data_IF_406635952653
#
_entry.id   IF_406635952653
#
_cell.length_a   1.000
_cell.length_b   1.000
_cell.length_c   1.000
_cell.angle_alpha   90.00
_cell.angle_beta   90.00
_cell.angle_gamma   90.00
#
_symmetry.space_group_name_H-M   'P 1'
#
loop_
_entity.id
_entity.type
_entity.pdbx_description
1 polymer ?
#
# COMPACT_ATOMS: atom_id res chain seq x y z
N UNK A 1 -6.10 -61.57 -29.94
CA UNK A 1 -5.39 -60.08 -30.58
C UNK A 1 -6.76 -59.15 -29.77
N UNK A 2 -6.26 -57.90 -29.15
CA UNK A 2 -6.78 -56.87 -28.32
C UNK A 2 -6.92 -56.01 -29.34
N UNK A 3 -7.98 -55.57 -29.38
CA UNK A 3 -8.53 -54.45 -29.65
C UNK A 3 -8.29 -53.19 -28.62
N UNK A 4 -7.56 -52.44 -28.52
CA UNK A 4 -7.54 -50.83 -27.53
C UNK A 4 -7.28 -49.89 -28.67
N UNK A 5 -8.75 -49.40 -28.43
CA UNK A 5 -8.99 -47.98 -28.93
C UNK A 5 -8.75 -46.80 -27.84
N UNK A 6 -7.70 -46.09 -28.08
CA UNK A 6 -7.42 -45.04 -26.80
C UNK A 6 -7.85 -44.14 -27.44
N UNK A 7 -8.76 -43.03 -26.52
CA UNK A 7 -9.19 -41.99 -26.74
C UNK A 7 -8.08 -41.16 -26.89
N UNK A 8 -7.89 -40.46 -27.55
CA UNK A 8 -6.87 -39.01 -27.19
C UNK A 8 -7.61 -37.92 -27.04
N UNK A 9 -7.55 -37.70 -25.86
CA UNK A 9 -7.89 -36.11 -25.33
C UNK A 9 -6.50 -35.13 -25.64
N UNK A 10 -7.30 -34.79 -26.22
CA UNK A 10 -6.05 -33.36 -26.72
C UNK A 10 -6.28 -32.35 -25.79
N UNK A 11 -6.15 -32.10 -24.70
CA UNK A 11 -5.68 -30.96 -23.66
C UNK A 11 -5.24 -29.41 -24.39
N UNK A 12 -6.23 -28.45 -24.88
CA UNK A 12 -5.29 -27.79 -25.54
C UNK A 12 -5.22 -26.78 -24.27
N UNK A 13 -4.17 -26.72 -23.96
CA UNK A 13 -3.93 -25.76 -23.05
C UNK A 13 -2.78 -24.67 -23.61
N UNK A 14 -4.51 -23.29 -24.18
CA UNK A 14 -3.21 -21.99 -24.50
C UNK A 14 -2.73 -21.51 -23.31
N UNK A 15 -1.81 -21.43 -23.08
CA UNK A 15 -0.26 -20.69 -22.41
C UNK A 15 -0.29 -19.53 -23.23
N UNK A 16 -1.28 -18.48 -22.61
CA UNK A 16 -1.12 -17.01 -22.82
C UNK A 16 -0.50 -16.34 -21.75
N UNK A 17 0.43 -16.29 -22.02
CA UNK A 17 1.85 -15.83 -21.18
C UNK A 17 2.07 -14.29 -21.56
N UNK A 18 0.73 -14.02 -20.57
CA UNK A 18 0.74 -12.14 -20.67
C UNK A 18 2.00 -12.06 -19.32
N UNK A 19 2.54 -10.81 -19.55
CA UNK A 19 3.60 -10.23 -18.17
C UNK A 19 2.47 -10.36 -17.56
N UNK A 20 2.14 -10.42 -16.17
CA UNK A 20 1.39 -10.35 -15.64
C UNK A 20 2.44 -9.30 -14.71
N UNK A 21 1.72 -8.12 -14.64
CA UNK A 21 2.25 -6.36 -14.44
C UNK A 21 1.38 -5.77 -12.76
N UNK A 22 0.13 -6.95 -13.20
CA UNK A 22 -0.72 -6.14 -11.54
C UNK A 22 -1.15 -7.38 -11.20
N UNK A 23 -1.39 -7.26 -9.62
CA UNK A 23 -2.45 -8.35 -9.12
C UNK A 23 -4.14 -7.43 -9.75
N UNK A 24 -4.82 -8.24 -10.64
CA UNK A 24 -6.25 -7.53 -11.14
C UNK A 24 -7.35 -8.47 -10.15
N UNK A 25 -8.28 -7.61 -9.88
CA UNK A 25 -9.58 -8.16 -9.15
C UNK A 25 -10.51 -7.35 -9.61
N UNK A 26 -11.85 -8.02 -9.80
CA UNK A 26 -13.14 -7.58 -10.02
C UNK A 26 -13.54 -7.04 -8.75
N UNK A 27 -14.52 -5.83 -9.26
CA UNK A 27 -14.45 -4.69 -8.14
C UNK A 27 -16.09 -5.68 -7.74
N UNK A 28 -16.14 -5.64 -6.32
CA UNK A 28 -17.82 -6.54 -5.60
C UNK A 28 -18.91 -5.93 -6.80
N UNK A 29 -19.85 -7.28 -6.47
CA UNK A 29 -21.18 -7.42 -7.38
C UNK A 29 -21.67 -5.90 -6.16
N UNK A 30 -21.98 -6.51 -4.78
CA UNK A 30 -22.52 -6.16 -4.39
C UNK A 30 -22.14 -4.30 -4.00
N UNK A 31 -23.14 -3.88 -4.11
CA UNK A 31 -23.22 -2.15 -3.82
C UNK A 31 -22.43 -2.14 -2.18
N UNK A 32 -21.21 -1.41 -2.09
CA UNK A 32 -21.04 -1.23 -0.63
C UNK A 32 -20.06 -2.09 -0.29
N UNK A 33 -19.58 -3.41 -0.94
CA UNK A 33 -18.75 -4.67 -0.29
C UNK A 33 -17.67 -3.79 -0.68
N UNK A 34 -16.39 -3.97 0.07
CA UNK A 34 -14.93 -3.58 -0.12
C UNK A 34 -14.05 -4.60 -0.53
N UNK A 35 -14.47 -5.74 0.23
CA UNK A 35 -13.38 -7.06 -0.02
C UNK A 35 -13.36 -7.68 -1.36
N UNK A 36 -12.35 -7.35 -1.73
CA UNK A 36 -11.81 -8.44 -3.31
C UNK A 36 -11.16 -9.43 -2.88
N UNK A 37 -11.63 -10.76 -4.10
CA UNK A 37 -10.84 -11.79 -4.04
C UNK A 37 -10.16 -12.07 -5.56
N UNK A 38 -9.03 -12.27 -5.59
CA UNK A 38 -8.10 -13.06 -6.69
C UNK A 38 -8.97 -14.57 -7.43
N UNK A 39 -8.82 -15.15 -6.49
CA UNK A 39 -9.48 -16.60 -6.70
C UNK A 39 -10.68 -17.00 -5.89
N UNK A 40 -11.75 -17.00 -6.63
CA UNK A 40 -12.79 -16.89 -5.54
C UNK A 40 -13.48 -18.62 -5.02
N UNK A 41 -12.49 -19.46 -5.95
CA UNK A 41 -12.78 -20.64 -5.81
C UNK A 41 -12.04 -21.16 -4.26
N UNK A 42 -10.95 -20.14 -3.91
CA UNK A 42 -9.89 -20.73 -3.09
C UNK A 42 -10.60 -19.68 -1.55
N UNK A 43 -10.13 -20.30 -0.55
CA UNK A 43 -10.15 -19.62 0.69
C UNK A 43 -9.67 -18.26 1.24
N UNK A 44 -9.70 -17.93 2.14
CA UNK A 44 -9.14 -16.46 2.85
C UNK A 44 -7.40 -16.49 1.80
N UNK A 45 -6.98 -17.46 1.78
CA UNK A 45 -5.59 -17.68 1.26
C UNK A 45 -5.60 -18.64 0.15
N UNK A 46 -4.56 -18.37 -0.67
CA UNK A 46 -4.06 -19.31 -0.99
C UNK A 46 -2.45 -20.11 -0.96
N UNK A 47 -2.57 -21.27 -2.11
CA UNK A 47 -1.30 -21.72 -1.86
C UNK A 47 -0.28 -21.60 -2.96
N UNK A 48 1.15 -21.52 -3.12
CA UNK A 48 2.26 -22.13 -3.96
C UNK A 48 3.22 -23.10 -3.36
N UNK A 49 4.04 -24.07 -4.16
CA UNK A 49 4.82 -24.69 -4.16
C UNK A 49 6.11 -24.41 -4.89
N UNK A 50 6.98 -24.17 -4.46
CA UNK A 50 8.58 -23.86 -4.56
C UNK A 50 9.10 -24.98 -5.28
N UNK A 51 9.31 -24.27 -6.97
CA UNK A 51 9.92 -25.22 -7.77
C UNK A 51 11.13 -25.85 -7.72
N UNK A 52 12.16 -24.83 -7.33
CA UNK A 52 13.62 -24.43 -6.67
C UNK A 52 14.09 -24.24 -5.75
N UNK A 53 15.30 -24.07 -4.90
CA UNK A 53 15.97 -23.69 -3.73
C UNK A 53 15.23 -21.79 -4.26
N UNK A 54 14.96 -21.16 -3.66
CA UNK A 54 14.75 -19.93 -3.81
C UNK A 54 14.40 -19.22 -2.51
N UNK A 55 14.56 -17.75 -2.18
CA UNK A 55 14.15 -17.16 -1.44
C UNK A 55 12.76 -16.75 -1.31
N UNK A 56 12.02 -16.31 -0.04
CA UNK A 56 10.84 -15.76 -0.14
C UNK A 56 10.38 -14.66 -0.86
N UNK A 57 11.58 -13.94 -1.07
CA UNK A 57 11.58 -12.36 -1.87
C UNK A 57 11.34 -12.98 -3.61
N UNK A 58 12.07 -13.63 -4.34
CA UNK A 58 11.85 -13.91 -5.51
C UNK A 58 10.70 -14.57 -5.35
N UNK A 59 9.96 -15.66 -4.68
CA UNK A 59 8.54 -15.93 -4.58
C UNK A 59 7.52 -14.38 -4.14
N UNK A 60 7.67 -13.60 -3.67
CA UNK A 60 7.43 -12.19 -3.64
C UNK A 60 7.03 -10.99 -4.86
N UNK A 61 8.50 -11.58 -5.49
CA UNK A 61 8.41 -11.04 -7.34
C UNK A 61 7.60 -11.69 -7.82
N UNK A 62 7.74 -12.92 -7.94
CA UNK A 62 6.47 -13.91 -9.06
C UNK A 62 5.28 -13.25 -8.68
N UNK A 63 4.62 -13.31 -7.86
CA UNK A 63 3.53 -12.66 -6.95
C UNK A 63 3.06 -11.63 -7.24
N UNK A 64 4.20 -10.69 -7.23
CA UNK A 64 4.14 -9.56 -7.73
C UNK A 64 3.31 -9.11 -6.09
N UNK A 65 4.24 -9.11 -4.85
CA UNK A 65 3.93 -9.17 -3.34
C UNK A 65 4.85 -8.14 -3.16
N UNK A 66 5.71 -7.57 -1.59
CA UNK A 66 5.81 -6.99 -0.84
C UNK A 66 6.69 -7.79 -0.48
N UNK A 67 8.05 -7.42 0.20
CA UNK A 67 9.23 -8.02 0.81
C UNK A 67 8.20 -8.41 2.12
N UNK A 68 7.95 -7.48 2.93
CA UNK A 68 7.35 -7.53 3.97
C UNK A 68 6.24 -8.06 4.34
N UNK A 69 5.13 -7.68 2.94
CA UNK A 69 3.79 -9.50 3.50
C UNK A 69 4.15 -10.64 2.66
N UNK A 70 4.91 -11.08 2.26
CA UNK A 70 5.34 -12.43 1.76
C UNK A 70 5.70 -12.83 3.08
N UNK A 71 6.89 -12.20 3.73
CA UNK A 71 7.37 -13.15 5.46
C UNK A 71 6.10 -13.01 6.38
N UNK A 72 5.54 -11.73 6.44
CA UNK A 72 3.88 -11.90 7.23
C UNK A 72 3.50 -12.93 7.24
N UNK A 73 3.18 -13.23 5.63
CA UNK A 73 2.08 -14.31 5.25
C UNK A 73 2.74 -15.60 5.50
N UNK A 74 4.26 -15.94 5.74
CA UNK A 74 4.84 -16.90 6.56
C UNK A 74 5.86 -16.92 7.36
N UNK A 75 5.52 -16.63 8.88
CA UNK A 75 6.46 -16.24 9.61
C UNK A 75 7.24 -17.65 10.13
N UNK A 76 6.52 -18.59 9.90
CA UNK A 76 7.18 -20.41 10.26
C UNK A 76 8.69 -20.58 8.74
N UNK A 77 8.88 -19.29 8.03
CA UNK A 77 9.59 -19.88 7.02
C UNK A 77 10.90 -19.45 6.81
N UNK A 78 12.27 -19.89 6.40
CA UNK A 78 13.30 -18.91 6.27
C UNK A 78 13.47 -18.00 5.11
N UNK A 79 13.22 -16.60 5.37
CA UNK A 79 13.12 -15.36 3.91
C UNK A 79 14.26 -15.71 3.41
N UNK A 80 15.17 -16.54 3.44
CA UNK A 80 16.72 -16.19 2.64
C UNK A 80 16.64 -17.94 2.49
N UNK A 81 15.92 -18.89 2.52
CA UNK A 81 15.94 -20.36 2.51
C UNK A 81 15.19 -21.13 1.95
N UNK A 82 13.98 -21.18 0.81
CA UNK A 82 13.10 -21.97 0.58
C UNK A 82 12.97 -23.43 0.06
N UNK A 83 13.86 -24.19 0.60
CA UNK A 83 13.70 -25.87 0.18
C UNK A 83 12.74 -26.23 -1.31
N UNK A 84 13.12 -26.42 -2.40
CA UNK A 84 12.02 -27.23 -3.28
C UNK A 84 10.80 -27.86 -2.40
N UNK A 85 9.86 -27.72 -2.95
CA UNK A 85 8.58 -28.29 -2.67
C UNK A 85 7.86 -27.44 -1.31
N UNK A 86 8.40 -26.92 -0.43
CA UNK A 86 8.18 -26.22 0.65
C UNK A 86 6.71 -25.67 0.16
N UNK A 87 5.64 -25.62 1.09
CA UNK A 87 4.10 -24.63 0.81
C UNK A 87 4.44 -23.47 1.22
N UNK A 88 4.02 -22.63 0.20
CA UNK A 88 3.65 -21.38 0.78
C UNK A 88 2.33 -20.77 0.82
N UNK A 89 2.19 -19.57 1.56
CA UNK A 89 0.42 -19.13 1.27
C UNK A 89 0.78 -17.79 1.04
N UNK A 90 -0.04 -17.44 0.32
CA UNK A 90 -0.10 -16.52 -0.78
C UNK A 90 -1.71 -15.82 -0.57
N UNK A 91 -1.46 -14.22 -0.25
CA UNK A 91 -3.33 -13.31 -0.54
C UNK A 91 -4.02 -13.86 -1.02
N UNK A 92 -5.10 -14.12 -0.80
CA UNK A 92 -6.26 -14.45 -1.75
C UNK A 92 -7.24 -13.18 -1.92
N UNK A 93 -7.58 -12.85 -0.43
CA UNK A 93 -8.30 -11.36 -0.39
C UNK A 93 -7.97 -10.71 0.10
N UNK A 94 -8.40 -9.37 -0.18
CA UNK A 94 -7.95 -7.70 0.69
C UNK A 94 -8.92 -7.05 0.74
N UNK A 95 -9.52 -6.05 2.04
CA UNK A 95 -10.16 -5.15 2.13
C UNK A 95 -9.98 -4.07 1.44
N UNK A 96 -10.36 -3.42 0.05
CA UNK A 96 -10.34 -1.80 -0.34
C UNK A 96 -9.82 -1.07 0.83
N UNK A 97 -9.16 0.26 0.99
CA UNK A 97 -8.95 1.05 1.81
C UNK A 97 -9.91 1.97 1.49
N UNK A 98 -10.41 2.58 2.49
CA UNK A 98 -11.49 3.66 2.39
C UNK A 98 -10.96 4.62 1.80
N UNK A 99 -11.65 5.61 0.85
CA UNK A 99 -11.43 6.64 0.04
C UNK A 99 -11.98 6.09 -1.27
N UNK A 100 -11.83 7.38 -2.70
CA UNK A 100 -12.09 7.44 -3.66
C UNK A 100 -12.28 6.30 -4.70
N UNK A 101 -12.97 5.66 -5.09
CA UNK A 101 -12.62 4.60 -6.02
C UNK A 101 -12.56 5.07 -7.50
N UNK A 102 -11.46 6.10 -7.63
CA UNK A 102 -11.08 6.76 -8.32
C UNK A 102 -9.70 6.78 -8.61
N UNK A 103 -9.14 6.72 -10.31
CA UNK A 103 -7.80 7.03 -10.12
C UNK A 103 -6.56 5.81 -9.16
N UNK A 104 -5.81 6.67 -8.71
CA UNK A 104 -4.78 5.62 -7.44
C UNK A 104 -5.03 5.98 -5.80
N UNK A 105 -5.21 5.20 -5.49
CA UNK A 105 -5.19 4.73 -3.86
C UNK A 105 -3.98 4.48 -3.55
N UNK A 106 -2.80 5.08 -2.84
CA UNK A 106 -1.86 4.34 -2.04
C UNK A 106 -2.01 4.26 -0.29
N UNK A 107 -2.41 3.00 -0.50
CA UNK A 107 -1.88 2.81 1.29
C UNK A 107 -0.64 2.57 1.77
N UNK A 108 -0.28 3.47 2.46
CA UNK A 108 1.29 3.18 2.94
C UNK A 108 1.52 1.97 4.42
N UNK A 109 0.36 1.35 5.31
CA UNK A 109 0.53 0.81 6.32
C UNK A 109 0.99 -0.52 5.50
N UNK A 110 0.31 -1.22 4.51
CA UNK A 110 -0.07 -2.59 3.88
C UNK A 110 1.19 -2.31 2.49
N UNK A 111 1.93 -1.60 2.11
CA UNK A 111 2.58 -1.41 1.28
C UNK A 111 1.77 -1.33 -0.30
N UNK A 112 0.52 -1.16 -0.27
CA UNK A 112 0.00 -1.54 -1.34
C UNK A 112 -0.75 0.11 -2.20
N UNK A 113 -0.91 0.18 -3.54
CA UNK A 113 -1.03 1.02 -4.59
C UNK A 113 -2.29 0.05 -5.06
N UNK A 114 -3.80 0.53 -5.26
CA UNK A 114 -4.56 0.42 -5.88
C UNK A 114 -5.04 1.29 -6.66
N UNK A 115 -5.01 1.01 -8.23
CA UNK A 115 -5.68 1.47 -9.00
C UNK A 115 -6.93 1.15 -9.71
N UNK A 116 -7.77 2.21 -10.00
CA UNK A 116 -9.58 2.49 -10.32
C UNK A 116 -9.40 2.58 -11.73
N UNK A 117 -9.78 1.72 -12.48
CA UNK A 117 -9.97 2.22 -14.20
C UNK A 117 -11.24 2.55 -14.43
N UNK A 118 -11.43 4.01 -15.17
CA UNK A 118 -12.93 4.62 -14.91
C UNK A 118 -13.84 3.55 -16.24
N UNK A 119 -13.83 2.59 -16.26
CA UNK A 119 -13.51 1.81 -17.72
C UNK A 119 -14.90 1.22 -17.46
N UNK A 120 -15.90 1.41 -16.44
CA UNK A 120 -17.41 0.69 -16.23
C UNK A 120 -18.26 1.51 -16.81
N UNK A 121 -19.86 1.75 -16.61
CA UNK A 121 -21.01 2.72 -17.19
C UNK A 121 -20.59 3.73 -16.22
N UNK A 122 -20.58 5.05 -16.67
CA UNK A 122 -20.87 6.31 -16.01
C UNK A 122 -19.56 6.46 -15.41
N UNK A 123 -18.06 5.99 -15.80
CA UNK A 123 -16.67 6.12 -14.90
C UNK A 123 -16.84 5.41 -14.01
N UNK A 124 -17.72 4.55 -13.13
CA UNK A 124 -17.32 3.60 -12.39
C UNK A 124 -15.93 2.48 -12.29
N UNK A 125 -15.46 2.04 -11.57
CA UNK A 125 -14.36 1.16 -11.96
C UNK A 125 -15.02 -0.18 -11.73
N UNK A 126 -14.78 -1.25 -12.97
CA UNK A 126 -15.07 -2.24 -13.14
C UNK A 126 -14.17 -3.23 -12.12
N UNK A 127 -13.12 -2.84 -12.41
CA UNK A 127 -11.79 -3.54 -12.02
C UNK A 127 -10.78 -2.94 -10.88
N UNK A 128 -9.93 -3.21 -10.35
CA UNK A 128 -9.15 -2.65 -9.29
C UNK A 128 -7.56 -3.46 -9.87
N UNK A 129 -6.74 -2.77 -9.93
CA UNK A 129 -5.49 -3.24 -10.10
C UNK A 129 -4.20 -2.95 -8.83
N UNK A 130 -4.02 -4.08 -7.91
CA UNK A 130 -2.91 -4.00 -6.84
C UNK A 130 -1.95 -3.98 -7.54
N UNK A 131 -0.68 -3.12 -6.86
CA UNK A 131 0.72 -3.57 -6.92
C UNK A 131 1.54 -3.51 -5.58
N UNK A 132 2.21 -3.62 -5.63
CA UNK A 132 3.43 -3.80 -4.67
C UNK A 132 4.61 -2.66 -4.21
N UNK A 133 4.61 -1.60 -3.40
CA UNK A 133 5.38 -0.65 -3.54
C UNK A 133 6.27 -0.57 -2.09
N UNK A 134 7.33 0.42 -2.03
CA UNK A 134 8.12 0.53 -1.20
C UNK A 134 8.01 2.08 -0.62
N UNK A 135 7.66 2.84 0.50
CA UNK A 135 7.31 4.07 0.92
C UNK A 135 8.82 4.38 1.80
N UNK A 136 8.16 6.02 1.89
CA UNK A 136 9.81 6.46 2.78
C UNK A 136 10.33 5.98 4.20
N UNK A 137 11.15 6.22 4.38
CA UNK A 137 11.91 5.67 5.68
C UNK A 137 11.80 6.55 6.86
N UNK A 138 11.87 6.41 8.34
CA UNK A 138 10.94 7.23 9.35
C UNK A 138 11.41 9.15 9.23
N UNK A 139 12.75 8.93 8.66
CA UNK A 139 12.97 10.31 8.56
C UNK A 139 12.69 10.88 7.61
N UNK A 140 12.14 10.09 6.61
CA UNK A 140 11.52 10.70 5.18
C UNK A 140 10.26 10.49 5.34
N UNK A 141 9.47 10.19 5.56
CA UNK A 141 8.15 10.05 5.31
C UNK A 141 7.38 10.19 4.28
N UNK A 142 6.71 9.35 3.89
CA UNK A 142 6.27 9.58 2.59
C UNK A 142 4.64 10.65 3.29
N UNK A 143 4.52 11.71 2.06
CA UNK A 143 3.77 12.57 2.69
C UNK A 143 1.69 12.04 2.93
N UNK A 144 1.41 12.17 3.43
CA UNK A 144 -0.61 12.05 3.47
C UNK A 144 -0.98 12.71 2.73
N UNK A 145 -2.12 12.63 2.13
CA UNK A 145 -3.45 13.30 1.60
C UNK A 145 -3.21 13.40 0.13
N UNK A 146 -4.66 14.04 -0.73
CA UNK A 146 -4.56 14.03 -1.56
C UNK A 146 -3.46 14.79 -2.95
N UNK A 147 -3.77 14.07 -4.12
CA UNK A 147 -2.78 15.23 -4.61
C UNK A 147 -3.12 14.33 -6.44
N UNK A 148 -2.22 14.72 -7.41
CA UNK A 148 -2.49 14.15 -8.82
C UNK A 148 -1.05 14.17 -9.25
N UNK A 149 -1.25 13.32 -10.75
CA UNK A 149 0.01 12.93 -11.73
C UNK A 149 -0.04 14.67 -12.43
N UNK A 150 0.93 15.31 -12.38
CA UNK A 150 1.20 16.61 -12.98
C UNK A 150 2.28 16.44 -14.02
N UNK A 151 3.19 15.32 -14.45
CA UNK A 151 4.04 14.91 -15.36
C UNK A 151 4.31 13.45 -15.39
N UNK A 152 4.34 13.27 -16.85
CA UNK A 152 4.45 11.74 -16.77
C UNK A 152 5.79 11.81 -17.26
N UNK A 153 7.23 11.19 -16.86
CA UNK A 153 8.51 11.13 -17.71
C UNK A 153 8.85 9.98 -17.97
N UNK A 154 9.06 9.45 -18.93
CA UNK A 154 9.76 7.87 -19.83
C UNK A 154 11.62 8.17 -19.68
N UNK A 155 12.23 7.18 -18.92
CA UNK A 155 13.71 7.41 -19.12
C UNK A 155 14.01 8.31 -18.38
N UNK A 156 13.86 8.73 -17.32
CA UNK A 156 13.75 9.60 -16.25
C UNK A 156 15.56 9.80 -16.21
N UNK A 157 16.26 11.03 -16.07
CA UNK A 157 17.19 11.25 -15.22
C UNK A 157 17.16 11.55 -13.80
N UNK A 158 17.89 11.19 -12.96
CA UNK A 158 17.54 11.34 -11.77
C UNK A 158 18.46 12.30 -10.77
N UNK A 159 18.22 13.08 -10.72
CA UNK A 159 18.47 14.57 -10.11
C UNK A 159 19.16 14.41 -8.48
N UNK A 160 19.79 13.81 -7.73
CA UNK A 160 19.57 13.39 -6.42
C UNK A 160 19.73 14.72 -5.61
N UNK A 161 18.42 15.16 -4.61
CA UNK A 161 18.53 16.42 -4.01
C UNK A 161 19.90 16.11 -2.91
N UNK A 162 20.37 17.77 -3.04
CA UNK A 162 21.72 17.77 -2.09
C UNK A 162 21.46 17.44 -0.98
N UNK A 163 20.24 16.76 0.26
CA UNK A 163 20.49 16.49 1.61
C UNK A 163 20.52 15.11 0.91
N UNK A 164 20.13 14.42 0.46
CA UNK A 164 20.81 13.19 0.02
C UNK A 164 22.15 12.71 -0.74
N UNK A 165 22.59 14.08 -1.56
CA UNK A 165 23.88 13.50 -1.35
C UNK A 165 25.17 13.61 -0.44
N UNK A 166 24.47 14.55 0.45
CA UNK A 166 24.98 14.26 1.76
C UNK A 166 25.30 13.22 2.85
N UNK A 167 24.49 12.58 2.66
CA UNK A 167 23.86 11.97 3.36
C UNK A 167 24.95 10.75 2.92
N UNK A 168 24.55 10.08 1.28
CA UNK A 168 25.13 9.80 0.69
C UNK A 168 27.26 9.43 0.94
N UNK A 169 27.60 10.95 1.20
CA UNK A 169 28.62 10.94 0.86
C UNK A 169 29.34 10.98 2.45
N UNK A 170 28.21 11.33 3.21
CA UNK A 170 28.76 11.39 4.92
C UNK A 170 28.90 9.61 5.36
N UNK A 171 28.29 8.74 4.84
CA UNK A 171 28.08 6.73 5.06
C UNK A 171 28.80 6.29 3.85
N UNK A 172 30.26 7.50 3.40
CA UNK A 172 31.02 6.88 2.28
C UNK A 172 30.82 5.83 0.84
N UNK A 173 29.67 6.81 0.66
CA UNK A 173 29.40 6.32 -1.20
C UNK A 173 28.66 7.15 -1.66
N UNK A 174 29.47 8.15 -2.19
CA UNK A 174 28.91 9.78 -2.79
C UNK A 174 28.87 9.99 -3.94
N UNK A 175 27.39 10.14 -3.89
CA UNK A 175 26.42 10.35 -5.47
C UNK A 175 26.76 11.03 -6.49
N UNK A 176 26.60 11.06 -7.80
CA UNK A 176 26.86 11.93 -8.98
C UNK A 176 25.68 12.50 -8.73
N UNK A 177 26.57 14.08 -9.27
CA UNK A 177 25.10 15.28 -9.08
C UNK A 177 23.83 14.95 -10.47
N UNK A 178 24.15 14.08 -11.25
CA UNK A 178 23.13 13.36 -11.81
C UNK A 178 23.46 11.79 -12.16
N UNK A 179 22.29 11.48 -12.61
CA UNK A 179 22.58 9.30 -12.75
C UNK A 179 21.77 9.57 -13.87
N UNK A 180 22.14 9.28 -15.20
CA UNK A 180 21.24 9.34 -16.53
C UNK A 180 20.63 8.32 -16.63
N UNK A 181 19.56 7.91 -17.43
CA UNK A 181 18.32 7.21 -17.62
C UNK A 181 19.62 5.30 -17.76
N UNK A 182 19.04 4.52 -17.59
CA UNK A 182 19.35 3.20 -17.86
C UNK A 182 19.14 2.63 -16.60
N UNK A 183 19.91 0.82 -16.84
CA UNK A 183 19.61 0.22 -15.82
C UNK A 183 19.81 0.23 -14.36
N UNK A 184 20.67 1.18 -14.26
CA UNK A 184 21.21 1.39 -13.09
C UNK A 184 20.62 2.89 -12.11
N UNK A 185 19.68 3.32 -12.86
CA UNK A 185 19.20 4.55 -12.36
C UNK A 185 18.21 4.12 -11.65
N UNK A 186 18.08 4.90 -10.37
CA UNK A 186 17.23 4.02 -9.16
C UNK A 186 15.98 5.15 -9.27
N UNK A 187 15.44 5.69 -10.28
CA UNK A 187 13.92 5.84 -10.67
C UNK A 187 13.45 4.54 -11.16
N UNK A 188 13.81 3.79 -11.92
CA UNK A 188 13.55 2.62 -13.03
C UNK A 188 13.40 3.88 -14.26
N UNK A 189 12.78 3.23 -15.08
CA UNK A 189 12.32 3.67 -16.69
C UNK A 189 11.39 4.36 -17.01
N UNK A 190 10.11 4.67 -15.94
CA UNK A 190 9.21 5.97 -15.71
C UNK A 190 8.95 5.94 -14.39
N UNK A 191 8.59 7.79 -14.34
CA UNK A 191 8.34 8.43 -13.35
C UNK A 191 7.25 9.07 -13.75
N UNK A 192 6.22 8.85 -12.16
CA UNK A 192 5.10 9.80 -12.31
C UNK A 192 5.34 10.90 -11.26
N UNK A 193 5.40 11.92 -11.94
CA UNK A 193 5.27 13.49 -10.73
C UNK A 193 4.20 13.71 -9.89
N UNK A 194 4.09 14.14 -8.90
CA UNK A 194 3.31 14.21 -7.92
C UNK A 194 2.80 15.68 -7.58
N UNK A 195 1.99 16.26 -7.31
CA UNK A 195 1.75 17.79 -7.29
C UNK A 195 1.66 17.35 -5.44
N UNK A 196 2.85 17.67 -5.05
CA UNK A 196 3.11 18.03 -3.50
C UNK A 196 4.65 18.93 -3.11
N UNK A 197 4.65 19.49 -2.11
CA UNK A 197 5.84 20.44 -2.04
C UNK A 197 6.83 19.61 -2.02
N UNK A 198 7.87 19.56 -3.19
CA UNK A 198 9.07 18.84 -3.11
C UNK A 198 9.11 17.94 -4.50
N UNK A 199 10.20 16.92 -4.73
CA UNK A 199 9.96 16.31 -5.73
C UNK A 199 9.28 14.63 -5.66
N UNK A 200 8.58 14.95 -4.93
CA UNK A 200 7.76 13.26 -4.87
C UNK A 200 7.15 12.79 -6.32
N UNK A 201 7.35 11.35 -6.47
CA UNK A 201 7.44 10.41 -7.66
C UNK A 201 6.75 9.01 -7.00
N UNK A 202 6.13 8.03 -7.97
CA UNK A 202 5.94 6.79 -8.32
C UNK A 202 6.70 6.92 -9.06
N UNK A 203 7.54 5.59 -8.78
CA UNK A 203 8.49 5.66 -9.93
C UNK A 203 9.03 3.96 -9.79
N UNK A 204 9.85 3.66 -11.21
CA UNK A 204 10.25 2.40 -10.99
C UNK A 204 11.36 2.40 -9.70
N UNK A 205 12.46 1.01 -10.45
CA UNK A 205 13.28 1.04 -9.65
C UNK A 205 14.67 0.19 -10.68
N UNK A 206 15.72 0.45 -10.21
CA UNK A 206 17.51 -0.58 -10.26
C UNK A 206 17.13 -2.43 -10.24
N UNK A 207 17.75 -2.61 -10.81
CA UNK A 207 17.84 -4.06 -10.52
C UNK A 207 18.28 -4.32 -9.12
N UNK A 208 19.23 -3.44 -8.39
CA UNK A 208 19.93 -3.69 -7.53
C UNK A 208 18.99 -3.24 -6.00
N UNK A 209 18.02 -2.27 -6.55
CA UNK A 209 17.14 -2.01 -5.40
C UNK A 209 15.62 -2.65 -5.14
N UNK A 210 15.56 -3.47 -6.07
CA UNK A 210 14.34 -4.59 -5.82
C UNK A 210 13.96 -5.07 -5.07
N UNK A 211 14.40 -5.63 -4.11
CA UNK A 211 14.12 -6.74 -2.98
C UNK A 211 13.48 -5.45 -1.78
N UNK A 212 13.85 -4.03 -2.23
CA UNK A 212 13.24 -2.77 -1.34
C UNK A 212 11.57 -2.85 -1.26
N UNK A 213 11.08 -3.49 -2.38
CA UNK A 213 9.50 -2.97 -2.68
C UNK A 213 8.69 -4.33 -1.67
N UNK A 214 7.58 -3.39 -0.89
CA UNK A 214 7.28 -3.88 0.16
C UNK A 214 7.98 -2.97 1.37
N UNK A 215 8.76 -2.34 1.43
CA UNK A 215 9.92 -1.81 2.91
C UNK A 215 9.64 -0.15 2.91
N UNK A 216 9.95 0.16 4.11
CA UNK A 216 10.27 1.50 4.65
C UNK A 216 11.65 2.11 4.10
N UNK A 217 12.30 2.40 2.89
CA UNK A 217 13.74 2.45 2.50
C UNK A 217 13.88 3.57 1.76
N UNK A 218 12.99 4.11 1.21
CA UNK A 218 13.57 5.14 0.18
C UNK A 218 13.19 6.75 0.95
N UNK A 219 13.97 7.82 0.32
CA UNK A 219 13.40 9.15 0.95
C UNK A 219 12.49 9.54 0.84
N UNK A 220 11.43 9.06 0.71
CA UNK A 220 9.58 9.23 0.93
C UNK A 220 8.97 9.34 -0.54
N UNK A 221 9.61 9.30 -1.67
CA UNK A 221 8.99 8.64 -2.92
C UNK A 221 8.21 7.44 -3.02
N UNK A 222 7.27 6.83 -3.57
CA UNK A 222 7.28 5.66 -3.87
C UNK A 222 7.87 5.07 -4.73
N UNK A 223 8.30 3.62 -4.58
CA UNK A 223 9.05 2.94 -5.47
C UNK A 223 8.08 1.71 -5.80
N UNK A 224 7.90 1.10 -6.91
CA UNK A 224 7.36 -0.11 -7.71
C UNK A 224 8.76 -0.92 -8.89
N UNK A 225 7.53 -2.19 -8.54
CA UNK A 225 8.97 -2.68 -9.92
C UNK A 225 8.62 -2.23 -10.76
N UNK A 226 10.00 -2.57 -11.76
CA UNK A 226 9.95 -2.51 -13.15
C UNK A 226 8.69 -2.68 -13.97
N UNK A 227 8.10 -3.77 -13.93
CA UNK A 227 7.35 -4.08 -14.49
C UNK A 227 5.76 -3.16 -14.28
N UNK A 228 5.90 -3.38 -13.28
CA UNK A 228 4.47 -2.49 -12.51
C UNK A 228 4.60 -1.24 -13.02
N UNK A 229 5.53 -0.67 -12.82
CA UNK A 229 5.89 1.00 -12.91
C UNK A 229 5.42 1.42 -14.82
N UNK A 230 6.05 0.37 -15.43
CA UNK A 230 5.72 0.47 -16.85
C UNK A 230 4.24 0.22 -17.25
N UNK A 231 3.45 -0.55 -16.89
CA UNK A 231 2.39 -1.47 -16.79
C UNK A 231 1.40 -0.04 -16.26
N UNK A 232 1.56 0.51 -15.31
CA UNK A 232 0.71 1.72 -14.62
C UNK A 232 1.18 2.88 -15.22
N UNK A 233 2.28 3.33 -15.72
CA UNK A 233 2.58 4.91 -16.42
C UNK A 233 1.56 4.34 -17.69
N UNK A 234 1.44 3.62 -18.61
CA UNK A 234 0.45 3.30 -19.54
C UNK A 234 -1.21 3.60 -19.53
N UNK A 235 -1.19 3.29 -18.14
CA UNK A 235 -2.48 3.47 -18.28
C UNK A 235 -3.18 4.58 -17.05
N UNK A 236 -2.37 5.75 -16.82
CA UNK A 236 -2.61 6.79 -16.13
C UNK A 236 -2.64 7.62 -17.26
N UNK A 237 -2.84 9.04 -16.65
CA UNK A 237 -2.52 10.20 -17.64
C UNK A 237 -2.46 11.18 -16.76
N UNK A 238 -2.11 12.10 -16.80
CA UNK A 238 -1.68 13.71 -16.10
C UNK A 238 -3.18 14.09 -15.63
N UNK A 239 -2.96 14.51 -14.58
CA UNK A 239 -4.45 14.74 -13.81
C UNK A 239 -5.28 13.53 -13.10
N UNK A 240 -4.70 12.76 -13.40
CA UNK A 240 -5.28 11.30 -12.47
C UNK A 240 -4.98 11.90 -10.95
N UNK A 241 -6.24 11.45 -10.23
CA UNK A 241 -6.68 12.31 -8.82
C UNK A 241 -5.35 10.55 -7.91
N UNK A 242 -4.42 11.04 -7.35
CA UNK A 242 -3.70 10.12 -6.36
C UNK A 242 -3.77 10.24 -4.48
N UNK A 243 -4.41 9.39 -3.68
CA UNK A 243 -4.85 9.48 -2.55
C UNK A 243 -4.09 8.66 -1.57
N UNK A 244 -3.02 9.06 -1.14
CA UNK A 244 -2.03 8.55 -0.19
C UNK A 244 -2.60 8.44 1.49
N UNK A 245 -3.20 7.69 1.64
CA UNK A 245 -3.69 6.96 2.64
C UNK A 245 -2.33 6.42 4.09
N UNK A 246 -2.85 6.55 4.92
CA UNK A 246 -2.34 5.29 6.24
C UNK A 246 -3.66 4.92 7.34
N UNK A 247 -3.84 2.88 6.88
CA UNK A 247 -5.09 2.71 7.37
C UNK A 247 -4.08 0.96 7.59
N UNK A 248 -3.91 0.82 8.63
CA UNK A 248 -3.51 -0.44 9.18
C UNK A 248 -4.10 -1.08 9.37
N UNK A 249 -5.32 -0.65 9.51
CA UNK A 249 -6.92 -1.45 9.73
C UNK A 249 -8.29 -1.28 8.98
N UNK A 250 -8.27 -2.15 8.31
CA UNK A 250 -9.40 -1.82 6.97
C UNK A 250 -10.60 -3.22 8.04
N UNK A 251 -11.88 -2.31 7.95
CA UNK A 251 -13.18 -3.28 7.99
C UNK A 251 -13.50 -3.07 6.72
N UNK A 252 -14.56 -4.14 6.21
CA UNK A 252 -15.48 -4.28 5.07
C UNK A 252 -16.17 -5.70 4.62
N UNK A 253 -16.93 -5.20 4.14
CA UNK A 253 -18.38 -6.33 4.04
C UNK A 253 -17.79 -7.24 2.39
N UNK A 254 -17.86 -8.58 2.44
CA UNK A 254 -18.51 -9.19 1.46
C UNK A 254 -19.56 -9.99 1.75
N UNK A 255 -20.74 -10.10 1.08
CA UNK A 255 -21.83 -10.63 0.73
C UNK A 255 -22.32 -10.46 2.00
N UNK A 256 -22.83 -11.39 3.04
CA UNK A 256 -23.27 -11.37 4.53
C UNK A 256 -21.76 -11.85 5.41
N UNK A 257 -20.93 -11.37 4.97
CA UNK A 257 -19.67 -11.38 6.14
C UNK A 257 -19.20 -10.23 5.94
N UNK A 258 -18.82 -9.74 7.50
CA UNK A 258 -17.84 -8.22 7.91
C UNK A 258 -16.02 -9.20 8.44
N UNK A 259 -15.57 -8.41 7.31
CA UNK A 259 -14.05 -8.81 8.04
C UNK A 259 -13.11 -7.97 8.35
N UNK A 260 -12.08 -8.30 8.76
CA UNK A 260 -11.10 -7.04 9.56
C UNK A 260 -10.14 -7.71 8.67
N UNK A 261 -8.80 -6.67 8.65
CA UNK A 261 -7.98 -6.94 7.80
C UNK A 261 -7.17 -6.04 8.40
N UNK A 262 -5.29 -6.43 9.20
CA UNK A 262 -4.77 -5.85 10.22
C UNK A 262 -3.19 -5.46 9.54
N UNK A 263 -2.38 -4.73 9.34
CA UNK A 263 -1.15 -4.46 9.34
C UNK A 263 -0.12 -3.85 10.40
N UNK A 264 0.61 -4.34 10.34
CA UNK A 264 2.04 -3.80 10.91
C UNK A 264 1.97 -1.74 11.03
N UNK A 265 2.45 -1.45 12.07
CA UNK A 265 2.16 0.24 11.77
C UNK A 265 3.86 0.56 11.20
N UNK A 266 3.90 1.67 10.65
CA UNK A 266 5.51 2.14 9.90
C UNK A 266 6.59 2.32 10.52
N UNK A 267 7.41 2.39 10.65
CA UNK A 267 7.91 2.45 11.64
C UNK A 267 8.24 3.65 12.57
N UNK A 268 8.66 4.65 13.48
CA UNK A 268 7.79 5.12 14.76
C UNK A 268 6.85 6.05 14.22
N UNK A 269 5.75 5.26 14.29
CA UNK A 269 4.53 5.47 14.32
C UNK A 269 3.59 3.94 15.10
N UNK A 270 3.94 3.12 15.49
CA UNK A 270 3.44 2.06 16.31
C UNK A 270 2.56 2.87 17.47
N UNK A 271 1.82 1.96 17.31
CA UNK A 271 0.55 1.69 18.00
C UNK A 271 0.49 0.58 19.11
N UNK A 272 -0.29 0.82 20.15
CA UNK A 272 -0.42 -0.21 21.36
C UNK A 272 -1.52 -1.29 20.96
N UNK A 273 -1.66 -2.40 21.33
CA UNK A 273 -3.05 -3.24 21.20
C UNK A 273 -4.67 -2.28 21.34
N UNK A 274 -4.34 -1.92 22.51
CA UNK A 274 -5.58 -1.10 22.91
C UNK A 274 -6.10 -0.07 21.78
N UNK A 275 -4.82 0.74 21.37
CA UNK A 275 -5.18 2.14 20.63
C UNK A 275 -5.73 1.05 19.00
N UNK A 276 -5.22 0.09 18.75
CA UNK A 276 -5.73 -1.19 17.32
C UNK A 276 -7.11 -1.50 17.71
N UNK A 277 -7.14 -2.05 18.87
CA UNK A 277 -8.49 -2.32 19.20
C UNK A 277 -9.82 -1.21 19.60
N UNK A 278 -9.16 -0.34 19.75
CA UNK A 278 -10.16 1.16 19.73
C UNK A 278 -10.71 1.42 18.55
N UNK A 279 -9.39 1.68 17.30
CA UNK A 279 -9.76 1.90 16.12
C UNK A 279 -10.44 1.07 14.86
N UNK A 280 -9.81 -0.56 15.29
CA UNK A 280 -11.36 -1.45 14.78
C UNK A 280 -12.78 -1.47 15.48
N UNK A 281 -12.95 -1.42 16.34
CA UNK A 281 -14.21 -1.25 17.38
C UNK A 281 -14.97 -0.14 16.31
N UNK A 282 -14.38 1.35 16.45
CA UNK A 282 -14.75 2.12 15.69
C UNK A 282 -15.46 1.94 13.83
N UNK A 283 -13.95 1.24 13.65
CA UNK A 283 -14.59 0.95 12.08
C UNK A 283 -15.69 -0.01 11.49
N UNK A 284 -15.35 -1.05 12.89
CA UNK A 284 -16.62 -2.19 12.83
C UNK A 284 -18.32 -1.03 12.67
N UNK A 285 -18.25 -0.24 14.21
CA UNK A 285 -19.32 0.76 14.16
C UNK A 285 -19.99 1.00 12.82
N UNK A 286 -18.81 1.33 12.10
CA UNK A 286 -18.65 2.58 11.04
C UNK A 286 -19.25 1.29 9.73
N UNK A 287 -18.72 0.50 9.24
CA UNK A 287 -18.90 -0.32 8.39
C UNK A 287 -20.50 -0.96 8.57
N UNK A 288 -21.03 -1.22 10.53
CA UNK A 288 -22.09 -1.81 10.34
C UNK A 288 -23.43 -0.71 10.93
N UNK A 289 -23.42 0.54 10.32
CA UNK A 289 -24.55 1.38 10.32
C UNK A 289 -24.34 1.71 11.56
N UNK A 290 -22.98 2.23 12.38
CA UNK A 290 -23.29 2.81 13.82
C UNK A 290 -23.69 1.78 14.51
N UNK A 291 -23.83 0.62 14.31
CA UNK A 291 -24.21 -0.35 15.41
C UNK A 291 -22.96 -1.49 15.98
N UNK A 292 -22.48 -1.98 16.79
CA UNK A 292 -21.74 -3.00 16.85
C UNK A 292 -22.58 -4.09 17.03
N UNK A 293 -22.01 -5.08 15.95
CA UNK A 293 -22.26 -6.50 16.16
C UNK A 293 -22.44 -7.27 17.05
N UNK A 294 -22.88 -8.24 17.22
CA UNK A 294 -22.10 -9.42 18.28
C UNK A 294 -21.60 -9.94 17.21
N UNK A 295 -20.16 -9.64 17.45
CA UNK A 295 -18.85 -10.21 16.82
C UNK A 295 -18.04 -11.25 17.16
N UNK A 296 -16.98 -12.22 16.38
CA UNK A 296 -16.48 -12.63 16.94
C UNK A 296 -15.46 -12.12 17.99
N UNK A 297 -14.90 -11.85 19.16
CA UNK A 297 -14.15 -10.86 19.44
C UNK A 297 -12.42 -11.84 19.92
N UNK A 298 -12.87 -13.23 19.48
CA UNK A 298 -11.19 -14.03 19.55
C UNK A 298 -10.70 -13.60 18.31
N UNK A 299 -11.81 -13.67 17.19
CA UNK A 299 -11.59 -13.72 16.06
C UNK A 299 -11.09 -11.96 16.11
N UNK A 300 -11.23 -11.01 16.27
CA UNK A 300 -10.78 -9.75 16.50
C UNK A 300 -9.31 -9.46 16.94
N UNK A 301 -9.05 -9.99 17.87
CA UNK A 301 -7.95 -10.05 18.96
C UNK A 301 -7.26 -11.06 18.21
N UNK A 302 -7.49 -11.88 17.62
CA UNK A 302 -6.57 -12.76 16.58
C UNK A 302 -5.75 -11.79 15.55
N UNK A 303 -6.91 -10.93 15.10
CA UNK A 303 -6.32 -10.32 13.86
C UNK A 303 -5.04 -9.02 14.08
N UNK A 304 -5.43 -8.70 15.57
CA UNK A 304 -5.12 -7.27 16.28
C UNK A 304 -3.68 -7.50 16.72
N UNK A 305 -3.25 -8.55 17.13
CA UNK A 305 -2.31 -9.48 17.81
C UNK A 305 -1.45 -9.73 16.16
N UNK A 306 -1.63 -10.71 15.28
CA UNK A 306 -0.85 -11.30 14.39
C UNK A 306 -0.78 -10.08 13.63
N UNK A 307 -1.29 -9.03 13.14
CA UNK A 307 -1.19 -8.20 12.35
C UNK A 307 -0.46 -8.89 10.74
N UNK A 308 -0.85 -10.00 10.25
CA UNK A 308 -0.80 -10.94 8.86
C UNK A 308 -1.41 -10.22 7.73
N UNK A 309 -2.18 -9.55 8.01
CA UNK A 309 -2.70 -8.32 6.77
C UNK A 309 -3.85 -9.74 6.08
N UNK A 310 -4.15 -10.64 6.48
CA UNK A 310 -5.47 -11.07 5.98
C UNK A 310 -6.26 -11.45 6.12
N UNK A 311 -7.72 -10.71 5.65
CA UNK A 311 -8.87 -10.26 5.89
C UNK A 311 -9.55 -11.54 6.70
N UNK A 312 -10.08 -11.57 7.72
CA UNK A 312 -10.92 -12.78 9.07
C UNK A 312 -12.35 -12.12 8.66
N UNK A 313 -13.36 -12.95 8.58
CA UNK A 313 -14.52 -12.52 8.83
C UNK A 313 -14.43 -12.95 10.48
N UNK A 314 -15.19 -11.85 11.02
CA UNK A 314 -15.92 -11.54 12.31
C UNK A 314 -17.08 -11.78 12.55
N UNK A 315 -17.89 -11.47 11.72
CA UNK A 315 -19.41 -11.56 11.61
C UNK A 315 -19.93 -11.99 10.42
N UNK A 316 -20.76 -12.71 10.53
CA UNK A 316 -21.90 -12.95 9.31
C UNK A 316 -23.20 -12.52 9.99
N UNK A 317 -23.99 -11.86 8.65
CA UNK A 317 -25.26 -11.20 8.53
C UNK A 317 -26.35 -12.66 8.32
N UNK A 318 -27.63 -12.76 9.31
CA UNK A 318 -28.45 -13.78 8.34
C UNK A 318 -28.70 -13.05 7.35
N UNK A 319 -29.00 -14.49 6.34
CA UNK A 319 -29.64 -13.73 5.17
C UNK A 319 -31.00 -12.89 4.82
N UNK A 320 -31.31 -12.51 4.37
CA UNK A 320 -32.58 -11.70 4.30
C UNK A 320 -33.48 -12.91 3.75
N UNK A 321 -34.90 -13.05 4.67
CA UNK A 321 -35.75 -14.38 4.39
C UNK A 321 -35.97 -14.23 2.78
N UNK A 322 -36.38 -14.77 1.84
CA UNK A 322 -36.63 -14.97 0.52
C UNK A 322 -37.11 -14.61 0.26
N UNK A 323 -38.36 -14.10 0.59
CA UNK A 323 -39.48 -13.39 0.37
C UNK A 323 -39.19 -11.61 0.45
N UNK A 324 -38.29 -11.44 0.91
CA UNK A 324 -37.85 -10.03 1.09
C UNK A 324 -36.92 -9.36 0.22
N UNK A 325 -37.49 -9.74 -1.63
CA UNK A 325 -37.16 -9.12 -2.42
C UNK A 325 -37.36 -7.97 -2.59
N UNK A 326 -36.54 -7.35 -1.97
CA UNK A 326 -36.68 -5.28 -2.19
C UNK A 326 -36.97 -5.10 -3.62
N UNK A 327 -38.30 -4.85 -3.94
CA UNK A 327 -39.01 -4.73 -5.31
C UNK A 327 -37.65 -3.31 -5.86
N UNK A 328 -36.89 -3.78 -6.76
CA UNK A 328 -36.29 -2.85 -8.00
C UNK A 328 -37.26 -1.66 -8.09
N UNK A 329 -36.62 -0.55 -7.51
CA UNK A 329 -37.14 0.96 -7.54
C UNK A 329 -37.39 1.20 -9.32
N UNK A 330 -39.02 1.32 -8.67
CA UNK A 330 -39.93 1.05 -10.27
C UNK A 330 -39.46 2.66 -10.46
N UNK A 331 -39.41 2.79 -11.83
CA UNK A 331 -39.16 4.23 -11.99
C UNK A 331 -40.17 5.02 -12.13
N UNK A 332 -40.83 5.79 -11.36
CA UNK A 332 -41.55 6.22 -11.82
C UNK A 332 -41.59 7.70 -12.48
N UNK A 333 -42.65 7.89 -13.34
CA UNK A 333 -42.40 8.53 -15.02
C UNK A 333 -42.55 10.21 -13.77
N UNK A 334 -41.54 11.17 -14.64
CA UNK A 334 -41.75 12.44 -14.01
C UNK A 334 -42.86 13.03 -14.23
N UNK A 335 -43.41 13.87 -13.17
CA UNK A 335 -44.99 14.04 -14.09
C UNK A 335 -44.97 15.35 -14.94
N UNK A 336 -45.84 15.18 -15.92
CA UNK A 336 -46.03 15.79 -17.15
C UNK A 336 -46.33 18.21 -16.60
N UNK A 337 -45.09 18.34 -17.30
CA UNK A 337 -45.31 20.07 -16.81
C UNK A 337 -46.45 20.60 -18.08
N UNK A 338 -47.41 20.86 -17.18
CA UNK A 338 -48.29 21.94 -17.65
C UNK A 338 -48.18 23.25 -18.24
N UNK A 339 -47.72 23.51 -19.94
CA UNK A 339 -47.41 25.20 -20.11
C UNK A 339 -48.84 25.76 -19.81
N UNK A 340 -48.64 26.53 -18.88
CA UNK A 340 -49.62 27.98 -19.00
C UNK A 340 -49.00 29.05 -19.37
N UNK A 341 -49.28 29.97 -20.60
CA UNK A 341 -48.87 31.45 -21.15
C UNK A 341 -49.98 32.02 -20.60
N UNK A 342 -49.12 32.92 -19.95
CA UNK A 342 -49.34 34.92 -19.56
C UNK A 342 -48.33 35.40 -19.02
N UNK A 343 -47.76 35.99 -19.84
CA UNK A 343 -48.06 37.78 -20.27
C UNK A 343 -47.34 38.98 -19.11
N UNK A 344 -46.42 39.47 -19.44
CA UNK A 344 -45.93 40.86 -19.38
C UNK A 344 -46.22 41.74 -18.22
N UNK A 345 -45.50 42.60 -17.42
CA UNK A 345 -45.19 44.14 -18.13
C UNK A 345 -44.21 44.60 -17.29
N UNK A 346 -43.72 45.76 -17.17
CA UNK A 346 -42.23 46.69 -17.54
C UNK A 346 -41.94 47.29 -15.78
N UNK A 347 -41.39 47.67 -15.21
CA UNK A 347 -40.96 49.00 -14.71
C UNK A 347 -39.62 48.91 -13.78
N UNK A 348 -38.70 50.04 -14.30
CA UNK A 348 -37.57 50.10 -13.19
C UNK A 348 -38.11 51.57 -13.02
N UNK A 349 -37.45 52.29 -11.99
CA UNK A 349 -35.95 52.41 -11.38
C UNK A 349 -35.53 52.79 -9.84
N UNK A 350 -33.90 52.74 -10.08
CA UNK A 350 -33.21 53.94 -8.84
C UNK A 350 -33.12 53.46 -7.51
N UNK A 351 -31.45 53.51 -7.08
CA UNK A 351 -30.91 54.47 -6.20
C UNK A 351 -30.50 53.70 -4.77
N UNK A 352 -28.99 53.22 -4.84
CA UNK A 352 -28.23 53.82 -3.84
C UNK A 352 -28.50 54.31 -2.49
N UNK A 353 -27.37 53.55 -1.37
CA UNK A 353 -26.68 54.32 -0.50
C UNK A 353 -25.66 53.27 0.07
N UNK A 354 -24.57 53.74 0.07
CA UNK A 354 -23.48 52.63 0.91
C UNK A 354 -23.27 53.19 2.54
N UNK A 355 -22.73 52.39 3.49
CA UNK A 355 -21.54 52.66 4.63
C UNK A 355 -20.90 51.56 4.82
N UNK A 356 -19.47 51.37 4.88
CA UNK A 356 -18.32 52.09 5.46
C UNK A 356 -18.18 51.76 6.93
N UNK A 357 -17.03 50.99 6.51
CA UNK A 357 -16.08 50.63 7.97
C UNK A 357 -16.74 50.31 9.41
N UNK A 358 -15.36 49.64 10.44
CA UNK A 358 -14.27 49.52 10.18
C UNK A 358 -13.47 48.28 10.37
N UNK A 359 -12.34 47.86 10.76
CA UNK A 359 -11.62 46.85 11.42
C UNK A 359 -11.28 47.76 12.50
N UNK A 360 -10.71 47.28 13.83
CA UNK A 360 -9.62 47.52 14.63
C UNK A 360 -8.17 47.38 14.78
N UNK A 361 -7.35 47.88 14.47
CA UNK A 361 -5.56 47.58 14.48
C UNK A 361 -5.13 46.97 15.41
N UNK A 362 -3.90 46.57 15.62
CA UNK A 362 -3.01 46.45 16.32
C UNK A 362 -2.06 47.80 16.99
N UNK A 363 -2.00 47.60 18.29
CA UNK A 363 -0.85 47.99 19.38
C UNK A 363 0.68 47.33 19.66
N UNK A 364 1.77 47.90 19.41
CA UNK A 364 2.33 47.14 19.75
C UNK A 364 3.91 47.81 20.51
N UNK A 365 4.55 47.29 21.28
CA UNK A 365 5.62 47.53 22.33
C UNK A 365 5.63 47.17 23.57
N UNK A 366 6.30 46.88 24.35
CA UNK A 366 8.20 46.58 23.98
C UNK A 366 8.74 46.25 24.97
N UNK A 367 10.03 45.83 24.89
CA UNK A 367 11.14 46.11 25.55
C UNK A 367 11.65 43.99 25.78
N UNK A 368 12.78 43.46 25.34
CA UNK A 368 14.19 43.96 25.61
C UNK A 368 14.23 43.02 26.79
N UNK A 369 15.32 41.54 26.25
CA UNK A 369 16.57 41.14 27.47
C UNK A 369 16.84 39.70 26.89
N UNK A 370 18.45 39.67 26.53
CA UNK A 370 19.08 38.59 26.31
C UNK A 370 20.60 38.66 26.60
N UNK A 371 21.30 37.67 27.02
CA UNK A 371 21.49 36.67 28.19
C UNK A 371 22.33 37.34 29.43
N UNK A 372 22.71 36.47 30.55
CA UNK A 372 23.67 35.94 30.98
C UNK A 372 24.71 34.69 30.72
N UNK A 373 25.82 34.63 30.73
CA UNK A 373 26.69 33.97 30.74
C UNK A 373 27.23 33.41 32.19
N UNK A 374 28.18 32.43 32.35
CA UNK A 374 28.72 31.78 33.54
C UNK A 374 27.65 30.56 34.34
N UNK A 375 28.86 29.69 34.77
CA UNK A 375 29.57 29.02 35.02
C UNK A 375 29.78 27.30 35.27
N UNK A 376 30.57 26.53 33.99
CA UNK A 376 31.74 26.04 34.73
C UNK A 376 32.01 25.06 35.77
N UNK A 377 31.36 23.86 36.02
CA UNK A 377 32.59 23.22 36.75
C UNK A 377 31.17 21.45 36.66
N UNK A 378 32.56 20.50 36.48
CA UNK A 378 32.85 19.01 36.82
C UNK A 378 31.20 18.42 37.09
N UNK A 379 31.30 17.10 37.05
CA UNK A 379 32.40 15.90 36.87
C UNK A 379 31.64 14.68 35.91
N UNK A 380 32.01 13.94 35.46
CA UNK A 380 32.24 12.30 35.00
C UNK A 380 32.76 11.48 36.17
N UNK A 381 32.33 10.41 36.45
CA UNK A 381 32.89 9.00 36.51
C UNK A 381 31.79 7.74 35.41
N UNK A 382 32.69 7.28 34.67
CA UNK A 382 33.54 5.95 34.60
C UNK A 382 32.45 4.81 35.15
N UNK A 383 32.19 3.87 34.32
CA UNK A 383 32.52 2.87 33.65
C UNK A 383 33.41 1.83 34.91
N UNK A 384 32.54 1.09 35.40
CA UNK A 384 32.71 -0.30 35.88
C UNK A 384 32.72 -1.19 34.75
N UNK A 385 33.69 -2.10 34.49
CA UNK A 385 34.01 -3.31 33.88
C UNK A 385 34.04 -4.46 35.22
N UNK A 386 33.13 -5.73 34.84
CA UNK A 386 33.04 -6.57 35.12
C UNK A 386 33.48 -7.96 34.26
N UNK A 387 35.02 -8.69 34.39
CA UNK A 387 35.40 -9.81 33.52
C UNK A 387 35.19 -11.37 34.53
N UNK A 388 34.73 -12.07 34.02
CA UNK A 388 35.48 -13.53 34.03
C UNK A 388 33.88 -14.69 34.52
N UNK A 389 34.21 -15.62 33.18
CA UNK A 389 35.40 -16.21 33.00
C UNK A 389 34.37 -18.05 32.66
N UNK A 390 34.97 -18.98 31.55
CA UNK A 390 35.09 -20.09 31.74
C UNK A 390 34.89 -20.78 30.59
N UNK A 391 36.11 -21.55 29.87
CA UNK A 391 35.93 -22.44 29.51
C UNK A 391 35.27 -23.03 27.68
N UNK A 392 35.48 -22.71 26.76
CA UNK A 392 36.73 -24.10 25.96
C UNK A 392 36.20 -25.80 26.25
N UNK A 393 35.60 -26.19 25.04
CA UNK A 393 35.81 -27.39 24.33
C UNK A 393 36.23 -27.01 22.54
N UNK A 394 37.29 -28.36 22.16
CA UNK A 394 37.38 -28.18 21.23
C UNK A 394 37.08 -29.03 20.05
N UNK A 395 36.84 -28.64 18.97
CA UNK A 395 37.26 -29.96 17.89
C UNK A 395 36.53 -31.25 17.30
N UNK A 396 35.55 -31.29 16.16
CA UNK A 396 36.88 -32.06 15.33
C UNK A 396 35.61 -32.08 13.80
N UNK A 397 36.77 -31.80 13.27
CA UNK A 397 36.58 -32.31 11.42
C UNK A 397 35.18 -31.74 10.81
N UNK A 398 35.58 -31.66 9.72
CA UNK A 398 36.35 -32.28 8.37
C UNK A 398 36.17 -30.66 6.89
N UNK A 399 37.55 -31.01 6.11
CA UNK A 399 37.74 -30.09 4.94
C UNK A 399 37.33 -30.78 4.25
N UNK A 400 37.54 -29.69 2.66
CA UNK A 400 37.00 -29.77 1.44
C UNK A 400 35.89 -30.65 1.02
N UNK A 401 34.99 -29.64 -0.01
CA UNK A 401 35.28 -29.23 -1.45
C UNK A 401 34.65 -28.18 -1.66
N UNK A 402 35.58 -27.27 -2.61
CA UNK A 402 34.51 -25.98 -3.24
C UNK A 402 34.03 -26.26 -4.56
N UNK A 403 32.86 -25.95 -4.70
CA UNK A 403 32.32 -25.41 -5.87
C UNK A 403 31.64 -24.08 -6.21
N UNK A 404 31.69 -23.27 -6.11
CA UNK A 404 31.94 -21.87 -6.39
C UNK A 404 30.51 -21.04 -7.02
N UNK A 405 29.59 -21.01 -6.28
CA UNK A 405 28.44 -19.69 -6.39
C UNK A 405 28.84 -18.47 -5.98
N UNK A 406 28.44 -17.18 -7.30
CA UNK A 406 29.03 -16.12 -6.86
C UNK A 406 26.93 -15.50 -6.57
N UNK A 407 26.55 -14.47 -5.92
CA UNK A 407 26.99 -13.75 -4.88
C UNK A 407 26.05 -13.09 -3.74
N UNK A 408 25.87 -13.48 -2.57
CA UNK A 408 25.25 -12.82 -1.66
C UNK A 408 25.79 -11.58 -0.75
N UNK A 409 25.61 -10.31 -1.34
CA UNK A 409 26.11 -9.06 -0.26
C UNK A 409 25.34 -8.72 0.97
N UNK A 410 26.32 -9.23 1.93
CA UNK A 410 26.49 -8.94 3.24
C UNK A 410 26.29 -6.99 3.09
N UNK A 411 24.89 -6.60 3.81
CA UNK A 411 24.70 -5.29 4.34
C UNK A 411 25.25 -5.53 5.66
N UNK A 412 26.72 -4.49 5.92
CA UNK A 412 26.64 -4.32 6.90
C UNK A 412 25.60 -3.49 8.27
N UNK A 413 26.11 -3.87 9.50
CA UNK A 413 25.23 -3.68 10.61
C UNK A 413 24.58 -2.26 11.17
#
# INVERSE_FOLDING_TARGET
>A
MKFSSQFLCILSMALVCGAVNATTYSMPKTPGDSVIIEHPEDGDVSFTRSQQDETLIDVARQFLLGQTEIVRLNPDLDRWLIKKGTIIVLPNKRILPEGPRNGIVLNLSEFRLYFYQPNGKNGAPVQVRSYAHGVGRQDWKTPLGETRIVKKVKNPSWYPPESIRQEHAANGDPLPTVVGPGPNNPLGSRALHLALKGEYRIHGTDIDKIYGIGMQITHGCIRLYPENIEALYDLVSEGTPVYLVKQPIKVGWLDNKLYVEAHPDLEGDETTHEQRFALALSLIMKANKGELPDFDKAALDHVLTELRGIPTAIYERLPPLEDEVVPDVVNVPAPAVSKTTAKAAVKKPAKQLAVISKKPTVLAGNKTAKPVSKNKAADKPAKSAAKAASKTAKSTANTANKTVSPGYYRGSL
#
